data_IF_490151712752
#
_entry.id   IF_490151712752
#
_cell.length_a   1.000
_cell.length_b   1.000
_cell.length_c   1.000
_cell.angle_alpha   90.00
_cell.angle_beta   90.00
_cell.angle_gamma   90.00
#
_symmetry.space_group_name_H-M   'P 1'
#
loop_
_entity.id
_entity.type
_entity.pdbx_description
1 polymer ?
#
# COMPACT_ATOMS: atom_id res chain seq x y z
N UNK A 1 -27.45 2.78 -8.92
CA UNK A 1 -26.08 2.63 -8.35
C UNK A 1 -25.79 4.16 -8.36
N UNK A 2 -25.63 4.60 -7.08
CA UNK A 2 -25.25 5.97 -6.97
C UNK A 2 -24.36 6.22 -5.96
N UNK A 3 -22.53 6.73 -6.51
CA UNK A 3 -21.23 6.78 -5.75
C UNK A 3 -21.54 7.54 -5.54
N UNK A 4 -21.57 7.66 -3.81
CA UNK A 4 -21.52 8.90 -2.92
C UNK A 4 -19.99 9.01 -2.55
N UNK A 5 -19.43 10.33 -3.00
CA UNK A 5 -17.58 10.66 -2.45
C UNK A 5 -17.52 10.60 -1.29
N UNK A 6 -18.49 11.02 -0.37
CA UNK A 6 -18.80 11.05 1.00
C UNK A 6 -18.28 9.47 1.54
N UNK A 7 -18.66 8.68 0.92
CA UNK A 7 -18.46 7.11 1.27
C UNK A 7 -16.58 7.18 1.72
N UNK A 8 -16.90 5.81 2.66
CA UNK A 8 -15.17 5.19 2.49
C UNK A 8 -15.38 4.30 1.32
N UNK A 9 -13.32 3.32 1.27
CA UNK A 9 -13.36 3.43 0.33
C UNK A 9 -13.86 1.54 0.53
N UNK A 10 -14.01 1.24 1.87
CA UNK A 10 -14.63 0.71 1.73
C UNK A 10 -16.27 -0.07 2.02
N UNK A 11 -16.52 1.16 1.87
CA UNK A 11 -18.39 1.06 1.76
C UNK A 11 -18.30 0.79 0.13
N UNK A 12 -16.98 1.72 -0.69
CA UNK A 12 -17.60 1.91 -1.85
C UNK A 12 -17.56 0.65 -2.45
N UNK A 13 -16.62 -0.44 -2.16
CA UNK A 13 -16.42 -1.74 -2.76
C UNK A 13 -17.58 -2.74 -2.24
N UNK A 14 -18.50 -2.31 -1.05
CA UNK A 14 -19.16 -3.31 -0.39
C UNK A 14 -18.83 -4.27 0.32
N UNK A 15 -17.00 -3.99 0.90
CA UNK A 15 -16.50 -4.97 1.63
C UNK A 15 -16.57 -4.32 3.16
N UNK A 16 -15.66 -5.52 4.42
CA UNK A 16 -15.98 -4.94 5.05
C UNK A 16 -14.97 -3.82 5.86
N UNK A 17 -14.67 -2.97 6.55
CA UNK A 17 -13.17 -2.42 7.09
C UNK A 17 -12.97 -3.53 8.06
N UNK A 18 -11.63 -3.93 7.24
CA UNK A 18 -10.86 -5.01 7.35
C UNK A 18 -9.16 -5.03 7.05
N UNK A 19 -8.20 -5.40 7.49
CA UNK A 19 -6.54 -5.39 7.16
C UNK A 19 -6.94 -6.53 6.42
N UNK A 20 -7.21 -7.72 6.33
CA UNK A 20 -7.36 -8.73 5.84
C UNK A 20 -8.66 -8.73 4.58
N UNK A 21 -8.70 -8.81 3.34
CA UNK A 21 -9.33 -8.64 2.16
C UNK A 21 -9.38 -9.79 1.70
N UNK A 22 -10.83 -10.27 0.91
CA UNK A 22 -10.79 -11.38 -0.04
C UNK A 22 -9.91 -10.87 -1.67
N UNK A 23 -8.97 -10.52 -2.09
CA UNK A 23 -8.65 -10.13 -3.78
C UNK A 23 -9.64 -10.38 -4.54
N UNK A 24 -9.59 -11.41 -4.52
CA UNK A 24 -10.94 -11.99 -5.78
C UNK A 24 -12.61 -10.94 -5.94
N UNK A 25 -12.70 -10.96 -4.45
CA UNK A 25 -13.77 -10.02 -4.08
C UNK A 25 -13.53 -8.49 -4.45
N UNK A 26 -12.71 -7.99 -3.55
CA UNK A 26 -12.47 -6.47 -4.18
C UNK A 26 -12.39 -6.49 -5.70
N UNK A 27 -11.26 -6.87 -5.97
CA UNK A 27 -11.38 -7.14 -7.97
C UNK A 27 -12.23 -6.79 -8.43
N UNK A 28 -13.40 -8.08 -7.99
CA UNK A 28 -14.52 -7.85 -8.55
C UNK A 28 -15.49 -6.61 -8.71
N UNK A 29 -15.57 -6.74 -7.49
CA UNK A 29 -16.30 -5.17 -6.78
C UNK A 29 -15.73 -3.47 -7.79
N UNK A 30 -14.30 -3.93 -7.86
CA UNK A 30 -13.57 -2.92 -8.65
C UNK A 30 -14.09 -2.58 -10.26
N UNK A 31 -13.82 -4.25 -10.74
CA UNK A 31 -14.34 -4.08 -12.40
C UNK A 31 -15.57 -3.93 -12.31
N UNK A 32 -16.73 -4.34 -11.54
CA UNK A 32 -18.32 -4.09 -11.42
C UNK A 32 -18.64 -2.10 -11.64
N UNK A 33 -17.72 -1.40 -10.58
CA UNK A 33 -17.65 -0.42 -10.62
C UNK A 33 -17.19 0.61 -11.79
N UNK A 34 -16.20 -0.12 -12.25
CA UNK A 34 -15.33 0.32 -13.20
C UNK A 34 -16.20 0.46 -14.57
N UNK A 35 -16.91 -0.23 -15.13
CA UNK A 35 -17.55 -0.97 -16.40
C UNK A 35 -19.06 -0.21 -15.94
N UNK A 36 -19.63 0.27 -14.51
CA UNK A 36 -20.61 1.13 -14.40
C UNK A 36 -20.38 2.25 -14.74
N UNK A 37 -19.47 3.14 -14.40
CA UNK A 37 -18.63 4.67 -14.22
C UNK A 37 -17.72 4.44 -15.44
N UNK A 38 -17.46 4.01 -16.26
CA UNK A 38 -16.54 4.22 -17.15
C UNK A 38 -16.54 5.53 -17.85
N UNK A 39 -15.82 6.13 -18.09
CA UNK A 39 -15.68 7.39 -18.69
C UNK A 39 -16.71 7.43 -20.55
N UNK A 40 -16.33 6.26 -21.00
CA UNK A 40 -16.59 5.82 -22.53
C UNK A 40 -18.54 5.53 -22.64
N UNK A 41 -19.08 5.26 -21.18
CA UNK A 41 -20.35 5.15 -21.18
C UNK A 41 -21.15 6.71 -21.30
N UNK A 42 -20.38 7.79 -21.09
CA UNK A 42 -20.94 9.10 -21.54
C UNK A 42 -19.81 10.62 -22.12
N UNK A 43 -19.83 9.57 -23.49
CA UNK A 43 -19.16 10.09 -25.00
C UNK A 43 -20.02 10.93 -25.37
N UNK A 44 -21.61 10.43 -25.17
CA UNK A 44 -22.52 11.41 -25.98
C UNK A 44 -23.27 12.26 -24.61
N UNK A 45 -22.91 11.98 -23.65
CA UNK A 45 -23.21 13.23 -22.63
C UNK A 45 -22.95 14.54 -22.72
N UNK A 46 -23.33 15.34 -21.59
CA UNK A 46 -22.89 16.69 -21.54
C UNK A 46 -21.52 16.78 -21.06
N UNK A 47 -21.00 17.75 -21.20
CA UNK A 47 -19.43 18.01 -20.71
C UNK A 47 -19.68 17.93 -19.31
N UNK A 48 -20.63 18.29 -18.20
CA UNK A 48 -20.19 18.30 -17.22
C UNK A 48 -20.55 16.22 -16.97
N UNK A 49 -21.49 15.98 -17.31
CA UNK A 49 -21.47 14.25 -17.40
C UNK A 49 -20.55 13.73 -17.46
N UNK A 50 -19.83 14.08 -18.39
CA UNK A 50 -18.07 13.47 -19.01
C UNK A 50 -17.11 13.65 -17.89
N UNK A 51 -17.19 14.81 -17.28
CA UNK A 51 -16.06 15.58 -16.32
C UNK A 51 -16.59 14.50 -14.63
N UNK A 52 -17.94 14.64 -14.57
CA UNK A 52 -18.04 13.76 -13.65
C UNK A 52 -18.20 12.14 -13.45
N UNK A 53 -17.93 11.43 -14.65
CA UNK A 53 -17.22 10.40 -15.48
C UNK A 53 -16.33 9.97 -14.54
N UNK A 54 -14.93 10.92 -15.53
CA UNK A 54 -13.71 10.51 -15.08
C UNK A 54 -13.42 11.01 -13.50
N UNK A 55 -13.90 11.75 -13.13
CA UNK A 55 -13.80 12.06 -11.38
C UNK A 55 -13.64 10.70 -10.64
N UNK A 56 -15.21 10.11 -11.53
CA UNK A 56 -15.87 8.93 -10.34
C UNK A 56 -14.91 7.86 -10.59
N UNK A 57 -15.12 7.47 -12.02
CA UNK A 57 -13.22 6.61 -12.18
C UNK A 57 -12.20 6.49 -11.73
N UNK A 58 -11.31 7.93 -11.59
CA UNK A 58 -10.57 8.20 -10.95
C UNK A 58 -10.53 7.73 -9.53
N UNK A 59 -11.73 8.33 -8.61
CA UNK A 59 -11.89 7.81 -7.17
C UNK A 59 -11.97 6.37 -7.17
N UNK A 60 -12.69 5.51 -8.05
CA UNK A 60 -12.89 4.15 -7.85
C UNK A 60 -11.44 3.19 -7.94
N UNK A 61 -10.53 3.86 -8.96
CA UNK A 61 -9.27 3.28 -8.66
C UNK A 61 -8.45 3.73 -7.97
N UNK A 62 -8.22 5.09 -7.20
CA UNK A 62 -7.78 5.26 -6.02
C UNK A 62 -8.05 4.54 -5.02
N UNK A 63 -9.23 4.05 -4.75
CA UNK A 63 -9.67 3.40 -3.54
C UNK A 63 -9.13 1.42 -3.75
N UNK A 64 -9.19 1.17 -5.20
CA UNK A 64 -9.03 0.37 -5.34
C UNK A 64 -7.47 0.23 -5.21
N UNK A 65 -6.56 1.06 -5.55
CA UNK A 65 -5.30 1.38 -5.32
C UNK A 65 -4.63 1.35 -4.28
N UNK A 66 -5.45 1.63 -3.12
CA UNK A 66 -5.40 1.73 -1.63
C UNK A 66 -5.95 0.11 -0.87
N UNK A 67 -7.09 -0.07 -1.15
CA UNK A 67 -7.43 -1.39 -0.28
C UNK A 67 -6.67 -2.65 -0.66
N UNK A 68 -6.31 -2.35 -2.48
CA UNK A 68 -5.13 -3.33 -2.69
C UNK A 68 -4.08 -3.70 -2.10
N UNK A 69 -3.16 -2.22 -1.88
CA UNK A 69 -1.91 -2.17 -1.21
C UNK A 69 -2.28 -2.67 0.37
N UNK A 70 -1.66 -3.48 1.17
CA UNK A 70 -1.69 -3.64 2.50
C UNK A 70 -1.29 -2.41 3.45
N UNK A 71 -0.31 -1.96 3.03
CA UNK A 71 0.00 -0.50 3.55
C UNK A 71 -0.67 0.58 3.52
N UNK A 72 -0.99 1.21 2.33
CA UNK A 72 -2.43 1.86 2.11
C UNK A 72 -2.74 1.67 2.49
N UNK A 73 -3.73 0.66 2.92
CA UNK A 73 -5.10 -0.23 3.66
C UNK A 73 -4.65 -0.16 4.59
N UNK A 74 -3.97 -0.13 5.73
CA UNK A 74 -3.50 -0.23 7.22
C UNK A 74 -4.01 1.92 7.34
N UNK A 75 -2.93 2.17 6.78
CA UNK A 75 -3.48 3.56 6.57
C UNK A 75 -4.64 4.27 6.83
N UNK A 76 -4.96 3.77 5.71
CA UNK A 76 -6.18 4.22 5.20
C UNK A 76 -7.45 3.77 6.31
N UNK A 77 -7.13 2.38 7.50
CA UNK A 77 -8.18 1.81 8.15
C UNK A 77 -8.10 2.57 9.36
N UNK A 78 -6.96 3.37 9.70
CA UNK A 78 -6.33 4.91 10.75
C UNK A 78 -7.19 5.64 10.39
N UNK A 79 -7.47 6.44 8.99
CA UNK A 79 -7.78 7.69 9.01
C UNK A 79 -9.32 7.15 8.87
N UNK A 80 -9.89 6.08 8.59
CA UNK A 80 -11.40 5.81 9.00
C UNK A 80 -12.03 5.96 10.52
N UNK A 81 -10.77 5.67 11.11
CA UNK A 81 -10.78 5.60 12.99
C UNK A 81 -10.75 7.10 13.38
N UNK A 82 -10.38 8.07 12.28
CA UNK A 82 -10.46 9.57 12.64
C UNK A 82 -8.89 9.76 13.10
N UNK A 83 -8.40 8.81 12.93
CA UNK A 83 -6.74 9.32 13.05
C UNK A 83 -5.86 10.41 11.67
N UNK A 84 -5.38 11.03 12.55
CA UNK A 84 -4.98 12.39 11.04
C UNK A 84 -3.37 11.38 10.66
N UNK A 85 -3.34 10.94 9.42
CA UNK A 85 -2.04 10.72 8.99
C UNK A 85 -1.15 11.71 8.75
N UNK A 86 -0.80 12.63 9.66
CA UNK A 86 0.33 13.51 9.42
C UNK A 86 1.71 12.83 8.29
N UNK A 87 1.85 13.37 7.17
CA UNK A 87 3.00 12.25 6.47
C UNK A 87 4.30 12.97 6.54
N UNK A 88 4.07 14.43 7.29
CA UNK A 88 5.13 15.14 7.72
C UNK A 88 6.43 14.49 8.72
N UNK A 89 7.73 14.17 8.11
CA UNK A 89 8.38 13.99 8.73
C UNK A 89 8.90 13.97 10.09
N UNK A 90 8.00 12.81 10.68
CA UNK A 90 8.36 12.40 11.87
C UNK A 90 8.92 11.15 11.65
N UNK A 91 10.04 11.24 11.78
CA UNK A 91 11.28 10.03 11.79
C UNK A 91 11.07 9.13 13.24
N UNK A 92 10.33 8.10 13.24
CA UNK A 92 10.39 6.96 14.22
C UNK A 92 11.41 7.09 15.12
N UNK A 93 10.95 7.47 16.70
CA UNK A 93 11.53 7.43 17.24
C UNK A 93 12.30 5.73 17.92
N UNK A 94 11.70 4.99 17.72
CA UNK A 94 12.02 3.73 17.84
C UNK A 94 13.55 3.25 17.29
N UNK A 95 14.36 3.70 18.57
CA UNK A 95 15.72 3.49 17.78
C UNK A 95 16.40 1.88 17.49
N UNK A 96 15.78 0.61 17.65
CA UNK A 96 15.65 -0.74 17.69
C UNK A 96 15.38 -0.40 16.05
N UNK A 97 14.75 -0.14 15.81
CA UNK A 97 14.01 -0.08 13.95
C UNK A 97 14.96 0.86 13.57
N UNK A 98 15.64 1.95 14.06
CA UNK A 98 16.40 2.68 13.28
C UNK A 98 18.01 1.88 12.91
N UNK A 99 18.03 1.15 13.69
CA UNK A 99 19.38 0.75 13.53
C UNK A 99 19.37 -0.54 12.58
N UNK A 100 18.43 -1.37 12.96
CA UNK A 100 17.57 -2.47 11.55
C UNK A 100 17.66 -1.62 10.03
N UNK A 101 17.08 -0.17 10.04
CA UNK A 101 17.25 0.12 8.60
C UNK A 101 18.60 0.65 8.24
N UNK A 102 19.58 0.76 9.56
CA UNK A 102 21.21 1.08 8.86
C UNK A 102 21.82 -0.24 8.65
N UNK A 103 21.75 -1.12 9.14
CA UNK A 103 22.12 -2.23 9.23
C UNK A 103 21.80 -3.30 7.64
N UNK A 104 20.33 -3.10 7.33
CA UNK A 104 19.62 -3.15 6.23
C UNK A 104 20.28 -2.19 5.01
N UNK A 105 20.50 -0.94 4.92
CA UNK A 105 21.09 -0.15 4.07
C UNK A 105 22.46 -0.84 4.19
N UNK A 106 23.54 -0.72 4.76
CA UNK A 106 24.81 -1.66 5.32
C UNK A 106 24.81 -2.92 3.83
N UNK A 107 24.17 -3.75 4.68
CA UNK A 107 23.91 -4.88 3.61
C UNK A 107 23.33 -4.73 2.03
N UNK A 108 22.42 -3.87 1.68
CA UNK A 108 22.31 -3.45 0.30
C UNK A 108 23.09 -2.77 -0.53
N UNK A 109 24.42 -1.96 0.54
CA UNK A 109 25.60 -1.51 -0.57
C UNK A 109 26.09 -2.71 -0.54
N UNK A 110 26.64 -3.12 0.41
CA UNK A 110 27.32 -4.80 0.31
C UNK A 110 26.85 -5.78 -0.84
N UNK A 111 25.51 -5.94 -1.41
CA UNK A 111 24.75 -6.77 -2.69
C UNK A 111 25.35 -6.01 -3.76
N UNK A 112 26.09 -4.83 -3.50
CA UNK A 112 26.76 -4.17 -5.15
C UNK A 112 27.80 -4.28 -5.31
N UNK A 113 28.87 -5.32 -4.37
CA UNK A 113 30.01 -5.34 -4.80
C UNK A 113 30.02 -6.77 -4.22
N UNK A 114 29.24 -8.00 -4.40
CA UNK A 114 29.27 -9.13 -4.02
C UNK A 114 28.76 -9.86 -5.27
N UNK A 115 29.57 -11.18 -5.14
CA UNK A 115 29.91 -11.89 -6.28
C UNK A 115 29.00 -12.37 -7.28
N UNK A 116 27.69 -12.48 -6.27
CA UNK A 116 26.23 -12.55 -7.09
C UNK A 116 25.19 -11.81 -5.96
N UNK A 117 25.00 -10.83 -7.38
CA UNK A 117 24.06 -9.62 -6.23
C UNK A 117 22.62 -9.66 -6.53
N UNK A 118 22.32 -10.71 -7.51
CA UNK A 118 20.84 -11.48 -7.89
C UNK A 118 20.38 -12.07 -6.90
N UNK A 119 21.32 -13.06 -5.85
CA UNK A 119 21.01 -13.89 -4.66
C UNK A 119 21.39 -12.96 -3.72
N UNK A 120 21.80 -11.67 -3.65
CA UNK A 120 21.83 -11.53 -2.50
C UNK A 120 20.35 -10.58 -2.26
N UNK A 121 20.06 -9.69 -3.31
CA UNK A 121 18.60 -9.21 -3.03
C UNK A 121 17.64 -10.38 -2.88
N UNK A 122 17.57 -11.30 -3.46
CA UNK A 122 16.60 -12.64 -2.87
C UNK A 122 17.11 -12.89 -0.92
N UNK A 123 17.79 -12.60 -0.33
CA UNK A 123 17.99 -13.05 0.24
C UNK A 123 17.33 -11.75 1.87
N UNK A 124 17.58 -10.72 1.27
CA UNK A 124 17.08 -9.27 2.12
C UNK A 124 15.85 -9.55 1.56
N UNK A 125 15.36 -9.54 0.52
CA UNK A 125 13.95 -9.87 0.53
C UNK A 125 12.97 -10.55 0.94
N UNK A 126 13.76 -11.71 1.03
CA UNK A 126 13.12 -12.66 2.08
C UNK A 126 13.23 -12.75 3.71
N UNK A 127 13.94 -11.43 4.23
CA UNK A 127 14.11 -11.07 5.57
C UNK A 127 12.89 -9.73 5.40
N UNK A 128 12.95 -8.82 4.02
CA UNK A 128 11.97 -8.16 4.44
C UNK A 128 10.61 -8.90 4.15
N UNK A 129 10.32 -9.72 3.55
CA UNK A 129 8.73 -10.53 3.39
C UNK A 129 8.73 -11.15 4.89
N UNK A 130 9.82 -11.56 5.55
CA UNK A 130 9.56 -11.91 7.37
C UNK A 130 8.85 -10.63 7.73
N UNK A 131 9.72 -9.53 8.16
CA UNK A 131 9.38 -8.44 8.67
C UNK A 131 7.77 -7.74 8.24
N UNK A 132 7.49 -7.73 6.79
CA UNK A 132 6.39 -7.24 6.69
C UNK A 132 5.23 -8.40 7.29
N UNK A 133 5.04 -9.53 7.54
CA UNK A 133 4.07 -10.34 7.89
C UNK A 133 4.23 -9.93 9.36
N UNK A 134 5.58 -9.74 10.24
CA UNK A 134 5.43 -9.53 11.72
C UNK A 134 4.43 -7.99 11.74
N UNK A 135 4.89 -7.25 11.02
CA UNK A 135 4.48 -5.88 11.22
C UNK A 135 2.72 -6.04 10.85
N UNK A 136 2.55 -6.73 9.88
CA UNK A 136 1.02 -7.11 9.51
C UNK A 136 0.20 -7.46 10.41
N UNK A 137 0.61 -8.59 11.21
CA UNK A 137 0.19 -9.04 12.38
C UNK A 137 0.25 -8.25 13.91
N UNK A 138 1.43 -7.44 14.01
CA UNK A 138 1.22 -6.50 14.94
C UNK A 138 0.04 -5.38 15.08
N UNK A 139 0.55 -4.70 13.94
CA UNK A 139 -0.46 -4.07 13.07
C UNK A 139 -1.98 -4.36 14.04
N UNK A 140 -2.69 -5.17 12.91
CA UNK A 140 -3.89 -6.13 13.14
C UNK A 140 -4.16 -6.14 14.53
N UNK A 141 -3.66 -6.93 15.54
CA UNK A 141 -3.77 -6.84 17.10
C UNK A 141 -3.68 -5.85 17.59
N UNK A 142 -3.24 -4.06 17.36
CA UNK A 142 -3.02 -2.89 18.13
C UNK A 142 -4.20 -2.46 17.87
N UNK A 143 -4.67 -2.79 16.37
CA UNK A 143 -5.93 -1.63 16.22
C UNK A 143 -6.58 -2.14 16.38
N UNK A 144 -7.31 -4.12 16.59
CA UNK A 144 -8.18 -4.69 17.21
C UNK A 144 -8.47 -3.89 18.62
N UNK A 145 -7.55 -4.17 19.48
CA UNK A 145 -6.97 -3.38 20.45
C UNK A 145 -7.68 -1.84 21.09
N UNK A 146 -7.83 -1.11 19.83
CA UNK A 146 -7.56 0.22 19.50
C UNK A 146 -7.10 1.23 20.30
N UNK A 147 -5.50 0.46 20.20
CA UNK A 147 -4.54 1.43 20.28
C UNK A 147 -3.56 1.68 19.03
N UNK A 148 -4.69 2.64 18.33
CA UNK A 148 -4.38 3.35 17.26
C UNK A 148 -3.34 4.24 16.81
N UNK A 149 -2.83 4.99 17.68
CA UNK A 149 -1.64 5.53 18.10
C UNK A 149 0.07 4.80 17.81
N UNK A 150 -0.11 3.32 18.29
CA UNK A 150 1.02 2.49 17.98
C UNK A 150 0.58 1.69 17.31
N UNK A 151 -0.50 1.67 16.54
CA UNK A 151 -1.05 1.25 14.83
C UNK A 151 -0.69 1.52 14.06
N UNK A 152 -0.38 2.91 13.90
CA UNK A 152 0.20 3.99 13.33
C UNK A 152 1.93 3.90 12.98
N UNK A 153 2.27 3.75 14.30
CA UNK A 153 3.80 3.74 14.00
C UNK A 153 4.24 2.35 13.89
N UNK A 154 3.32 1.66 13.80
CA UNK A 154 3.35 0.11 12.86
C UNK A 154 3.11 0.45 11.85
N UNK A 155 2.62 0.86 11.09
CA UNK A 155 2.37 1.10 9.45
C UNK A 155 3.23 2.21 8.93
N UNK A 156 3.83 3.27 9.79
CA UNK A 156 5.02 3.51 9.38
C UNK A 156 6.33 2.68 9.01
N UNK A 157 6.27 1.77 9.48
CA UNK A 157 7.27 0.75 9.50
C UNK A 157 7.09 -0.12 8.54
N UNK A 158 6.04 -0.73 8.18
CA UNK A 158 5.48 -1.23 7.22
C UNK A 158 5.74 -0.23 5.57
N UNK A 159 6.00 0.73 5.75
CA UNK A 159 6.00 1.40 5.10
C UNK A 159 7.46 1.48 4.46
N UNK A 160 8.21 1.55 5.36
CA UNK A 160 9.78 1.52 5.11
C UNK A 160 10.15 0.02 4.60
N UNK A 161 9.41 -0.73 5.26
CA UNK A 161 9.59 -2.29 4.17
C UNK A 161 9.35 -2.16 2.78
N UNK A 162 8.42 -1.62 2.64
CA UNK A 162 7.69 -1.61 0.98
C UNK A 162 8.70 -0.87 0.96
N UNK A 163 8.82 0.69 1.20
CA UNK A 163 10.05 1.59 0.02
C UNK A 163 11.13 1.02 -0.04
N UNK A 164 12.36 -0.19 0.92
CA UNK A 164 12.53 -0.75 0.73
C UNK A 164 12.80 -2.13 -0.67
N UNK A 165 11.84 -2.52 -0.21
CA UNK A 165 11.83 -3.89 -1.25
C UNK A 165 11.58 -3.43 -2.74
N UNK A 166 10.50 -2.03 -3.00
CA UNK A 166 10.57 -1.12 -4.31
C UNK A 166 12.27 -1.23 -4.76
N UNK A 167 13.00 -0.65 -3.81
CA UNK A 167 14.44 -0.10 -4.25
C UNK A 167 15.26 -1.24 -4.61
N UNK A 168 14.67 -2.56 -3.99
CA UNK A 168 15.50 -3.69 -4.11
C UNK A 168 14.71 -4.20 -5.57
N UNK A 169 13.84 -4.57 -5.87
CA UNK A 169 12.91 -4.57 -7.31
C UNK A 169 13.61 -3.87 -8.96
N UNK A 170 13.82 -2.07 -8.36
CA UNK A 170 14.56 -1.70 -9.35
C UNK A 170 15.92 -1.66 -9.44
N UNK A 171 16.89 -2.43 -8.32
CA UNK A 171 17.95 -2.92 -8.79
C UNK A 171 18.19 -4.30 -9.15
N UNK A 172 16.94 -5.22 -9.17
CA UNK A 172 17.21 -6.52 -9.62
C UNK A 172 16.96 -6.27 -11.57
N UNK A 173 16.00 -5.44 -11.44
CA UNK A 173 15.53 -4.82 -12.82
C UNK A 173 17.11 -4.55 -13.58
N UNK A 174 17.58 -3.45 -13.21
CA UNK A 174 19.16 -3.02 -13.59
C UNK A 174 20.04 -4.08 -13.95
N UNK A 175 19.98 -5.46 -12.82
CA UNK A 175 21.36 -6.37 -12.92
C UNK A 175 20.64 -7.44 -14.02
N UNK A 176 19.42 -7.25 -14.20
CA UNK A 176 18.88 -7.92 -15.65
C UNK A 176 19.26 -7.25 -17.04
N UNK A 177 18.97 -6.33 -16.96
CA UNK A 177 19.48 -5.08 -17.95
C UNK A 177 20.66 -5.29 -18.67
N UNK A 178 21.54 -5.41 -17.34
CA UNK A 178 23.10 -5.49 -17.23
C UNK A 178 23.67 -6.74 -17.78
N UNK A 179 23.06 -7.91 -17.76
CA UNK A 179 22.95 -9.17 -18.09
C UNK A 179 22.88 -9.79 -19.77
N UNK A 180 21.95 -8.72 -20.49
CA UNK A 180 21.62 -8.88 -21.41
C UNK A 180 22.40 -8.12 -22.84
#
# INVERSE_FOLDING_TARGET
MQVDIKQNYFELFGVPIAFHLDDDVLHSAHLKLQAAFHPDRFINGTELEKRLAVQKAAWINEAYEVLKNPVKRARYMLEVSGLEMNDDHETTSDTVFLMEQIELREEMDECRSCKDPMRCCDHITGKLDQRSKEFSTNFISLYQQGYLEQARQVSKKMQFVERILEQIDEYQLKLEDDIL
#
